data_IF_617756982514
#
_entry.id   IF_617756982514
#
_cell.length_a   1.000
_cell.length_b   1.000
_cell.length_c   1.000
_cell.angle_alpha   90.00
_cell.angle_beta   90.00
_cell.angle_gamma   90.00
#
_symmetry.space_group_name_H-M   'P 1'
#
loop_
_entity.id
_entity.type
_entity.pdbx_description
1 polymer ?
#
# COMPACT_ATOMS: atom_id res chain seq x y z
N UNK A 1 -8.67 8.42 3.27
CA UNK A 1 -9.21 7.32 3.52
C UNK A 1 -8.39 6.46 4.50
N UNK A 2 -8.17 5.75 5.74
CA UNK A 2 -7.36 5.45 6.50
C UNK A 2 -7.35 3.75 6.71
N UNK A 3 -6.48 2.64 6.73
CA UNK A 3 -6.48 1.06 6.62
C UNK A 3 -6.55 0.99 7.83
N UNK A 4 -7.14 -0.05 8.46
CA UNK A 4 -7.30 -0.45 9.83
C UNK A 4 -6.53 -2.07 9.71
N UNK A 5 -5.97 -2.04 10.37
CA UNK A 5 -5.19 -3.72 10.30
C UNK A 5 -6.35 -4.75 11.21
N UNK A 6 -6.43 -5.64 10.29
CA UNK A 6 -7.48 -6.77 10.72
C UNK A 6 -7.46 -6.96 12.48
N UNK A 7 -6.37 -6.94 13.09
CA UNK A 7 -5.96 -7.46 14.66
C UNK A 7 -6.70 -6.90 14.75
N UNK A 8 -6.34 -5.18 14.81
CA UNK A 8 -7.07 -3.75 15.36
C UNK A 8 -8.90 -4.25 15.34
N UNK A 9 -9.07 -4.28 13.95
CA UNK A 9 -10.58 -4.11 13.83
C UNK A 9 -11.32 -5.47 14.77
N UNK A 10 -10.18 -6.28 14.86
CA UNK A 10 -11.10 -7.49 15.81
C UNK A 10 -11.47 -7.19 17.89
N UNK A 11 -10.39 -6.46 17.71
CA UNK A 11 -10.51 -5.98 19.39
C UNK A 11 -10.79 -4.48 19.57
N UNK A 12 -12.79 -4.32 19.69
CA UNK A 12 -13.13 -3.06 19.94
C UNK A 12 -12.41 -1.84 20.54
N UNK A 13 -12.17 -2.22 21.54
CA UNK A 13 -11.38 -1.22 22.82
C UNK A 13 -9.86 -0.56 21.70
N UNK A 14 -9.19 -1.30 21.21
CA UNK A 14 -8.03 -1.09 20.03
C UNK A 14 -8.39 -0.19 18.42
N UNK A 15 -9.53 -1.09 18.29
CA UNK A 15 -10.00 -0.38 17.18
C UNK A 15 -10.04 1.36 17.41
N UNK A 16 -11.10 1.74 18.70
CA UNK A 16 -11.75 2.95 19.16
C UNK A 16 -10.48 3.63 19.51
N UNK A 17 -9.39 3.08 20.05
CA UNK A 17 -8.08 4.05 20.30
C UNK A 17 -7.44 4.46 18.84
N UNK A 18 -7.19 3.06 18.32
CA UNK A 18 -6.53 3.36 16.33
C UNK A 18 -7.45 4.62 15.86
N UNK A 19 -8.39 4.19 15.92
CA UNK A 19 -9.50 6.16 14.95
C UNK A 19 -9.18 7.04 15.99
N UNK A 20 -9.47 6.89 17.08
CA UNK A 20 -9.28 8.39 17.75
C UNK A 20 -7.95 8.94 17.25
N UNK A 21 -6.50 8.16 17.56
CA UNK A 21 -5.40 8.70 17.09
C UNK A 21 -4.98 9.38 15.70
N UNK A 22 -5.99 8.25 14.72
CA UNK A 22 -5.73 8.75 13.39
C UNK A 22 -6.57 10.10 13.10
N UNK A 23 -7.77 10.02 13.42
CA UNK A 23 -8.19 11.61 13.89
C UNK A 23 -7.58 12.80 14.55
N UNK A 24 -6.75 12.61 15.57
CA UNK A 24 -5.79 13.47 15.89
C UNK A 24 -5.08 13.96 15.11
N UNK A 25 -4.31 13.01 14.40
CA UNK A 25 -3.07 13.08 13.42
C UNK A 25 -3.23 14.00 12.60
N UNK A 26 -4.76 13.39 11.64
CA UNK A 26 -5.52 14.42 10.45
C UNK A 26 -5.27 15.37 10.61
N UNK A 27 -6.29 15.73 12.17
CA UNK A 27 -6.54 16.77 12.84
C UNK A 27 -5.22 17.99 13.11
N UNK A 28 -4.14 17.87 13.01
CA UNK A 28 -2.60 17.91 13.47
C UNK A 28 -1.81 17.72 12.03
N UNK A 29 -2.46 17.62 10.99
CA UNK A 29 -2.05 17.43 9.69
C UNK A 29 -2.85 18.66 8.53
N UNK A 30 -3.90 18.65 9.15
CA UNK A 30 -4.53 20.11 8.82
C UNK A 30 -4.08 21.46 9.14
N UNK A 31 -3.54 21.53 10.22
CA UNK A 31 -3.61 22.85 11.13
C UNK A 31 -1.99 23.26 10.49
N UNK A 32 -1.23 22.19 10.65
CA UNK A 32 0.33 22.46 10.18
C UNK A 32 0.33 23.12 8.85
N UNK A 33 0.08 22.12 7.80
CA UNK A 33 -0.64 21.90 6.55
C UNK A 33 -1.22 24.01 6.26
N UNK A 34 -1.97 24.49 7.39
CA UNK A 34 -2.73 25.82 6.69
C UNK A 34 -1.37 26.87 7.44
N UNK A 35 -0.56 27.04 8.32
CA UNK A 35 -0.27 27.26 9.01
C UNK A 35 1.39 27.66 8.13
N UNK A 36 1.86 26.61 7.59
CA UNK A 36 3.15 26.79 6.37
C UNK A 36 2.12 27.42 5.28
N UNK A 37 1.08 26.97 4.92
CA UNK A 37 0.61 27.61 4.09
C UNK A 37 0.06 29.13 3.63
N UNK A 38 0.12 29.72 5.21
CA UNK A 38 -0.42 31.06 5.09
C UNK A 38 1.19 31.25 5.14
N UNK A 39 1.98 31.37 5.80
CA UNK A 39 3.46 31.75 5.67
C UNK A 39 4.27 31.87 4.61
N UNK A 40 4.67 31.25 3.92
CA UNK A 40 4.75 30.67 2.21
C UNK A 40 4.07 31.74 1.53
N UNK A 41 2.74 31.62 1.49
CA UNK A 41 2.14 32.44 0.07
C UNK A 41 2.63 33.86 0.81
N UNK A 42 2.30 34.88 2.14
CA UNK A 42 3.28 35.67 2.17
C UNK A 42 4.30 35.48 1.60
N UNK A 43 5.50 35.17 2.14
CA UNK A 43 6.67 35.11 1.48
C UNK A 43 6.72 35.10 -0.32
N UNK A 44 6.25 34.50 -0.42
CA UNK A 44 6.07 34.25 -1.99
C UNK A 44 5.97 35.87 -2.48
N UNK A 45 4.18 36.08 -1.90
CA UNK A 45 3.79 37.31 -2.92
C UNK A 45 4.71 38.73 -1.88
N UNK A 46 5.51 38.99 -0.94
CA UNK A 46 6.33 40.24 -0.62
C UNK A 46 7.66 39.52 -1.91
N UNK A 47 7.56 38.71 -3.07
CA UNK A 47 9.01 38.45 -3.74
C UNK A 47 8.08 38.71 -5.11
N UNK A 48 6.73 39.18 -5.19
CA UNK A 48 6.50 39.95 -6.07
C UNK A 48 5.82 38.93 -7.43
N UNK A 49 5.24 37.97 -6.55
CA UNK A 49 4.52 37.10 -7.53
C UNK A 49 3.32 37.06 -7.38
N UNK A 50 2.95 36.31 -8.51
CA UNK A 50 1.05 36.72 -7.89
C UNK A 50 0.42 35.80 -7.22
N UNK A 51 -0.76 36.55 -7.18
CA UNK A 51 -1.65 35.79 -5.59
C UNK A 51 -2.36 34.47 -6.26
N UNK A 52 -2.23 34.32 -7.46
CA UNK A 52 -2.72 32.60 -7.61
C UNK A 52 -2.10 31.71 -7.67
N UNK A 53 -0.71 32.62 -8.25
CA UNK A 53 1.02 31.41 -8.12
C UNK A 53 1.16 31.60 -6.43
N UNK A 54 1.77 32.70 -5.88
CA UNK A 54 1.85 32.34 -4.45
C UNK A 54 0.92 31.23 -3.82
N UNK A 55 -0.39 31.59 -3.90
CA UNK A 55 -1.72 30.32 -3.14
C UNK A 55 -1.11 28.91 -3.54
N UNK A 56 -1.06 29.02 -5.05
CA UNK A 56 -0.89 27.58 -5.66
C UNK A 56 0.63 27.01 -4.75
N UNK A 57 1.86 27.42 -5.07
CA UNK A 57 2.73 27.50 -4.87
C UNK A 57 3.45 27.47 -3.36
N UNK A 58 2.38 28.11 -2.46
CA UNK A 58 2.66 28.01 -1.13
C UNK A 58 1.48 26.22 -0.51
N UNK A 59 0.36 26.11 -1.01
CA UNK A 59 0.07 24.88 -0.34
C UNK A 59 0.50 23.77 -1.02
N UNK A 60 1.26 23.72 -2.11
CA UNK A 60 2.11 22.41 -2.52
C UNK A 60 3.46 22.14 -1.40
N UNK A 61 3.85 23.01 -1.06
CA UNK A 61 4.97 23.02 -0.04
C UNK A 61 5.01 22.82 1.33
N UNK A 62 3.82 23.31 1.69
CA UNK A 62 2.85 23.20 3.02
C UNK A 62 2.49 21.84 2.95
N UNK A 63 1.77 21.09 2.23
CA UNK A 63 1.38 19.26 2.24
C UNK A 63 2.79 18.46 2.51
N UNK A 64 3.89 19.05 1.53
CA UNK A 64 4.63 18.26 0.86
C UNK A 64 5.52 18.10 2.67
N UNK A 65 5.50 19.01 3.38
CA UNK A 65 6.06 19.27 5.24
C UNK A 65 5.05 18.76 5.88
N UNK A 66 3.81 19.07 5.86
CA UNK A 66 2.30 18.50 6.89
C UNK A 66 2.66 17.24 7.08
N UNK A 67 2.26 16.86 5.22
CA UNK A 67 2.48 15.04 5.94
C UNK A 67 3.02 13.77 6.20
N UNK A 68 4.32 14.83 6.71
CA UNK A 68 5.41 13.71 7.65
C UNK A 68 4.87 13.47 9.27
N UNK A 69 3.71 14.03 9.42
CA UNK A 69 3.04 13.92 10.36
C UNK A 69 1.37 13.12 10.64
N UNK A 70 1.36 12.18 9.16
CA UNK A 70 0.52 11.59 9.04
C UNK A 70 0.97 9.78 8.93
N UNK A 71 0.14 9.37 10.05
CA UNK A 71 0.76 7.51 10.10
C UNK A 71 0.29 7.33 9.15
N UNK A 72 1.58 5.71 9.19
CA UNK A 72 1.61 4.96 8.19
C UNK A 72 0.21 4.09 7.42
N UNK A 73 -1.01 3.95 8.19
CA UNK A 73 -2.04 3.93 8.17
C UNK A 73 -3.12 4.51 7.36
N UNK A 74 -2.45 5.71 6.84
CA UNK A 74 -2.87 6.44 5.54
C UNK A 74 -2.96 5.71 4.05
N UNK A 75 -3.75 5.75 3.69
CA UNK A 75 -4.01 5.45 2.13
C UNK A 75 -3.35 6.06 1.47
N UNK A 76 -2.76 5.26 0.12
CA UNK A 76 -1.72 5.87 -0.93
C UNK A 76 -2.61 5.20 -2.24
N UNK A 77 -2.87 5.87 -3.20
CA UNK A 77 -3.37 5.73 -4.56
C UNK A 77 -1.90 5.68 -5.32
N UNK A 78 -1.17 5.32 -6.05
CA UNK A 78 -0.53 4.99 -7.19
C UNK A 78 -0.99 3.99 -8.36
N UNK A 79 -0.14 4.47 -9.24
CA UNK A 79 -0.11 3.81 -10.72
C UNK A 79 0.86 3.37 -10.97
N UNK A 80 1.24 2.28 -11.64
CA UNK A 80 2.70 1.20 -11.63
C UNK A 80 2.69 0.72 -12.73
N UNK A 81 3.56 0.89 -13.73
CA UNK A 81 3.83 -0.07 -15.08
C UNK A 81 4.69 -0.94 -14.58
N UNK A 82 4.96 -1.86 -14.73
CA UNK A 82 5.84 -3.21 -14.44
C UNK A 82 5.51 -4.05 -15.65
N UNK A 83 6.85 -4.34 -15.95
CA UNK A 83 7.08 -5.46 -16.91
C UNK A 83 6.85 -7.31 -16.69
N UNK A 84 6.66 -8.17 -16.90
CA UNK A 84 6.21 -9.69 -16.49
C UNK A 84 7.31 -10.04 -15.58
N UNK A 85 8.18 -9.86 -15.62
CA UNK A 85 9.50 -10.70 -15.39
C UNK A 85 10.00 -9.53 -13.77
N UNK A 86 9.20 -8.77 -13.85
CA UNK A 86 9.38 -7.87 -12.24
C UNK A 86 8.29 -7.95 -11.48
N UNK A 87 6.81 -8.46 -12.56
CA UNK A 87 5.58 -9.06 -11.32
C UNK A 87 5.91 -10.24 -10.99
N UNK A 88 6.24 -11.34 -11.75
CA UNK A 88 6.87 -12.67 -11.21
C UNK A 88 7.91 -12.74 -10.11
N UNK A 89 8.55 -11.53 -9.82
CA UNK A 89 9.07 -11.26 -9.06
C UNK A 89 8.80 -10.97 -7.53
N UNK A 90 7.82 -9.95 -7.85
CA UNK A 90 6.73 -9.16 -6.73
C UNK A 90 6.19 -10.48 -6.63
N UNK A 91 5.60 -11.14 -7.08
CA UNK A 91 4.55 -12.10 -6.84
C UNK A 91 5.03 -13.39 -5.91
N UNK A 92 6.47 -14.00 -6.08
CA UNK A 92 7.52 -14.47 -5.58
C UNK A 92 7.70 -13.91 -4.02
N UNK A 93 8.01 -12.86 -3.76
CA UNK A 93 8.40 -12.04 -2.79
C UNK A 93 6.91 -11.97 -1.92
N UNK A 94 5.69 -11.44 -2.46
CA UNK A 94 4.95 -10.80 -1.37
C UNK A 94 3.57 -11.43 -1.58
N UNK A 95 3.58 -12.72 -2.18
CA UNK A 95 2.45 -13.44 -2.28
C UNK A 95 2.91 -14.54 -0.85
N UNK A 96 4.19 -14.22 -0.44
CA UNK A 96 4.56 -15.22 0.62
C UNK A 96 3.85 -15.23 1.88
N UNK A 97 3.33 -15.92 2.88
CA UNK A 97 2.73 -15.41 4.34
C UNK A 97 3.84 -14.96 4.97
N UNK A 98 5.20 -14.88 4.99
CA UNK A 98 6.05 -13.82 5.81
C UNK A 98 5.11 -12.56 5.37
N UNK A 99 5.17 -12.37 4.02
CA UNK A 99 4.95 -11.06 3.73
C UNK A 99 3.59 -10.37 4.56
N UNK A 100 3.52 -8.97 5.04
CA UNK A 100 2.63 -8.00 5.82
C UNK A 100 1.63 -8.19 5.28
N UNK A 101 0.98 -8.28 5.65
CA UNK A 101 -0.70 -8.83 5.21
C UNK A 101 -1.68 -8.19 3.87
N UNK A 102 -0.96 -6.86 4.38
CA UNK A 102 -1.90 -5.83 3.04
C UNK A 102 -1.31 -6.04 1.52
N UNK A 103 0.48 -6.00 2.11
CA UNK A 103 0.80 -6.23 0.57
C UNK A 103 0.64 -7.34 0.06
N UNK A 104 0.51 -8.45 0.95
CA UNK A 104 0.33 -10.08 0.45
C UNK A 104 -1.31 -9.67 -0.50
N UNK A 105 -2.56 -9.16 0.47
CA UNK A 105 -3.84 -9.11 -0.41
C UNK A 105 -3.54 -8.59 -1.88
N UNK A 106 -2.84 -6.99 -1.81
CA UNK A 106 -2.55 -6.54 -2.82
C UNK A 106 -1.49 -7.25 -3.87
N UNK A 107 -1.00 -8.17 -3.53
CA UNK A 107 -0.02 -9.13 -4.34
C UNK A 107 -1.00 -10.45 -4.98
N UNK A 108 -2.11 -10.90 -4.13
CA UNK A 108 -2.96 -11.88 -4.68
C UNK A 108 -4.04 -11.38 -5.31
N UNK A 109 -5.05 -9.95 -5.45
CA UNK A 109 -5.31 -9.69 -6.54
C UNK A 109 -4.84 -9.34 -7.25
N UNK A 110 -3.37 -8.44 -7.20
CA UNK A 110 -2.82 -8.34 -8.33
C UNK A 110 -2.46 -9.60 -9.48
N UNK A 111 -2.50 -10.80 -8.91
CA UNK A 111 -1.62 -12.17 -9.49
C UNK A 111 -3.24 -12.73 -10.66
N UNK A 112 -4.69 -12.42 -9.47
CA UNK A 112 -5.55 -12.98 -9.76
C UNK A 112 -6.13 -11.98 -11.26
N UNK A 113 -5.63 -10.63 -11.05
CA UNK A 113 -6.08 -10.25 -12.34
C UNK A 113 -4.94 -10.45 -13.77
N UNK A 114 -3.60 -10.87 -13.30
CA UNK A 114 -2.62 -10.80 -14.18
C UNK A 114 -2.68 -12.78 -14.68
N UNK A 115 -3.51 -13.15 -14.12
CA UNK A 115 -4.07 -14.43 -14.58
C UNK A 115 -5.17 -14.80 -15.66
N UNK A 116 -6.21 -13.93 -14.99
CA UNK A 116 -7.37 -13.86 -16.15
C UNK A 116 -6.92 -13.15 -17.76
N UNK A 117 -6.17 -12.35 -17.84
CA UNK A 117 -5.74 -11.64 -18.64
C UNK A 117 -4.42 -12.15 -19.64
N UNK A 118 -3.32 -12.85 -18.96
CA UNK A 118 -2.23 -13.84 -19.31
C UNK A 118 -2.02 -15.45 -18.91
N UNK A 119 -2.97 -16.26 -18.75
CA UNK A 119 -3.30 -17.64 -17.88
C UNK A 119 -1.47 -17.78 -18.39
N UNK A 120 -1.07 -17.99 -19.45
CA UNK A 120 -0.05 -18.91 -19.83
C UNK A 120 1.23 -18.69 -19.16
N UNK A 121 1.36 -16.89 -18.89
CA UNK A 121 2.60 -16.16 -18.87
C UNK A 121 2.85 -16.53 -17.17
N UNK A 122 1.29 -16.05 -16.56
CA UNK A 122 1.78 -16.81 -14.71
C UNK A 122 1.43 -17.55 -14.68
N UNK A 123 1.43 -18.65 -15.26
CA UNK A 123 0.54 -20.04 -14.92
C UNK A 123 2.06 -20.70 -13.75
N UNK A 124 2.91 -20.17 -13.71
CA UNK A 124 4.14 -20.52 -12.50
C UNK A 124 3.88 -19.27 -11.22
N UNK A 125 3.12 -18.40 -11.57
CA UNK A 125 3.58 -17.00 -10.37
C UNK A 125 2.85 -17.32 -8.97
N UNK A 126 3.22 -16.56 -8.04
CA UNK A 126 3.07 -16.84 -6.73
C UNK A 126 4.18 -17.16 -5.83
N UNK A 127 4.22 -17.49 -4.71
CA UNK A 127 5.34 -17.99 -3.43
C UNK A 127 6.12 -18.89 -3.73
N UNK A 128 7.07 -18.93 -3.76
CA UNK A 128 8.68 -19.86 -3.99
C UNK A 128 7.78 -21.46 -4.02
N UNK A 129 7.47 -21.52 -2.61
CA UNK A 129 6.61 -22.80 -2.37
C UNK A 129 5.91 -23.32 -3.41
N UNK A 130 4.89 -22.53 -3.95
CA UNK A 130 4.25 -23.25 -5.29
C UNK A 130 4.82 -23.69 -6.10
N UNK A 131 6.45 -23.93 -6.91
CA UNK A 131 6.91 -24.22 -7.43
C UNK A 131 8.18 -25.53 -6.99
N UNK A 132 8.28 -25.35 -5.76
CA UNK A 132 9.29 -26.09 -5.19
C UNK A 132 9.58 -26.08 -4.01
N UNK A 133 10.74 -26.00 -3.25
CA UNK A 133 10.84 -25.86 -2.24
C UNK A 133 10.84 -24.36 -1.59
N UNK A 134 10.72 -24.49 0.01
CA UNK A 134 10.59 -22.79 0.56
C UNK A 134 11.75 -21.96 0.19
N UNK A 135 11.60 -20.91 0.00
CA UNK A 135 13.12 -19.99 -0.07
C UNK A 135 13.50 -19.45 1.16
N UNK A 136 12.89 -19.59 2.48
CA UNK A 136 12.77 -18.98 3.70
C UNK A 136 13.54 -19.86 4.45
N UNK A 137 14.42 -21.30 3.95
CA UNK A 137 14.81 -21.98 4.76
C UNK A 137 14.53 -22.16 6.40
N UNK A 138 14.95 -21.83 7.14
CA UNK A 138 14.34 -22.17 8.44
C UNK A 138 13.56 -21.26 9.07
N UNK A 139 13.18 -20.14 8.48
CA UNK A 139 12.33 -19.18 8.59
C UNK A 139 10.98 -19.69 7.75
N UNK A 140 10.75 -20.56 7.20
CA UNK A 140 9.61 -21.00 7.08
C UNK A 140 7.92 -20.70 7.89
N UNK A 141 7.40 -20.68 7.13
CA UNK A 141 5.84 -20.56 7.84
C UNK A 141 4.85 -21.99 7.82
N UNK A 142 5.50 -22.69 7.47
CA UNK A 142 5.30 -23.99 7.41
C UNK A 142 4.33 -24.50 6.49
N UNK A 143 3.14 -23.53 5.72
CA UNK A 143 2.01 -23.49 4.66
C UNK A 143 2.44 -24.18 3.50
N UNK A 144 3.32 -24.49 3.15
CA UNK A 144 3.43 -24.95 1.26
C UNK A 144 2.45 -25.14 1.14
N UNK A 145 1.33 -26.77 1.62
CA UNK A 145 0.88 -27.29 0.76
C UNK A 145 -0.55 -26.15 0.61
N UNK A 146 -1.09 -25.41 1.79
CA UNK A 146 -2.36 -24.74 1.93
C UNK A 146 -1.72 -23.64 0.42
N UNK A 147 -0.45 -23.13 0.59
CA UNK A 147 -0.10 -22.06 -0.74
C UNK A 147 -0.28 -22.89 -1.93
N UNK A 148 0.14 -23.94 -2.20
CA UNK A 148 0.07 -24.57 -3.74
C UNK A 148 -1.53 -24.89 -4.03
N UNK A 149 -2.41 -25.17 -2.98
CA UNK A 149 -3.90 -25.25 -3.00
C UNK A 149 -4.38 -24.08 -3.26
N UNK A 150 -4.39 -23.19 -2.75
CA UNK A 150 -4.82 -21.72 -2.96
C UNK A 150 -4.58 -21.21 -4.04
N UNK A 151 -3.48 -21.27 -4.97
CA UNK A 151 -3.12 -20.83 -6.24
C UNK A 151 -3.45 -22.31 -7.04
N UNK A 152 -3.51 -23.30 -6.88
CA UNK A 152 -4.27 -23.98 -7.78
C UNK A 152 -5.49 -23.61 -8.21
N UNK A 153 -6.12 -23.32 -7.08
CA UNK A 153 -7.87 -22.81 -7.24
C UNK A 153 -7.66 -21.36 -8.30
N UNK A 154 -7.03 -20.69 -7.80
CA UNK A 154 -6.98 -18.99 -8.25
C UNK A 154 -6.54 -19.52 -9.83
N UNK A 155 -5.95 -20.31 -10.38
CA UNK A 155 -5.36 -20.73 -11.70
C UNK A 155 -6.33 -21.29 -12.47
N UNK A 156 -7.27 -22.19 -11.74
CA UNK A 156 -8.58 -22.83 -12.53
C UNK A 156 -9.79 -21.89 -12.45
N UNK A 157 -9.57 -20.72 -11.57
CA UNK A 157 -10.73 -19.59 -11.65
C UNK A 157 -10.79 -18.76 -12.37
N UNK A 158 -9.58 -18.54 -12.69
CA UNK A 158 -8.64 -17.66 -13.81
C UNK A 158 -9.07 -18.37 -15.42
N UNK A 159 -9.31 -19.73 -15.73
CA UNK A 159 -9.76 -20.41 -16.52
C UNK A 159 -11.26 -20.61 -17.10
N UNK A 160 -11.69 -19.99 -16.21
CA UNK A 160 -13.74 -20.19 -16.36
C UNK A 160 -14.30 -18.95 -16.76
#
# INVERSE_FOLDING_TARGET
>A
EVVVPPQIAEVPEAKAEFELAMQESIAHYQKIAELLKTRREAEWLAQGISPKAAASRAEKTAIEDARFVLPNACDTKMIVTMNARSLMNFFELRCCQRAQWEIREVADQMLSLCLSVAPHLFKNAGPACVRGACSEGKMTCGKATEMREKYARMREEAHG
#
